data_IF_912569893985
#
_entry.id   IF_912569893985
#
_cell.length_a   1.000
_cell.length_b   1.000
_cell.length_c   1.000
_cell.angle_alpha   90.00
_cell.angle_beta   90.00
_cell.angle_gamma   90.00
#
_symmetry.space_group_name_H-M   'P 1'
#
loop_
_entity.id
_entity.type
_entity.pdbx_description
1 polymer ?
#
# COMPACT_ATOMS: atom_id res chain seq x y z
N UNK A 1 13.60 -3.52 -4.73
CA UNK A 1 14.39 -3.44 -4.13
C UNK A 1 14.42 -1.64 -3.15
N UNK A 2 14.91 -1.22 -2.27
CA UNK A 2 14.31 -0.03 -1.84
C UNK A 2 15.98 0.61 -2.47
N UNK A 3 16.43 1.69 -3.12
CA UNK A 3 17.47 1.95 -3.26
C UNK A 3 17.78 2.45 -2.01
N UNK A 4 19.88 2.66 -1.71
CA UNK A 4 20.42 3.48 -0.96
C UNK A 4 19.90 2.91 0.76
N UNK A 5 19.96 1.27 0.52
CA UNK A 5 20.32 0.43 2.36
C UNK A 5 20.76 -0.66 1.81
N UNK A 6 22.02 -0.37 2.34
CA UNK A 6 23.37 -1.27 3.07
C UNK A 6 22.77 -2.56 2.38
N UNK A 7 23.04 -3.78 1.69
CA UNK A 7 22.58 -4.99 1.73
C UNK A 7 22.41 -5.30 2.91
N UNK A 8 22.93 -5.09 3.92
CA UNK A 8 23.32 -5.53 5.63
C UNK A 8 21.83 -4.94 6.21
N UNK A 9 21.42 -4.05 6.20
CA UNK A 9 20.50 -3.21 6.72
C UNK A 9 19.16 -3.63 6.31
N UNK A 10 19.28 -4.23 4.77
CA UNK A 10 17.67 -4.80 4.27
C UNK A 10 16.97 -5.43 5.47
N UNK A 11 17.11 -6.34 5.72
CA UNK A 11 16.54 -6.87 6.98
C UNK A 11 15.78 -6.20 7.64
N UNK A 12 16.19 -5.60 8.42
CA UNK A 12 16.25 -4.48 9.91
C UNK A 12 15.19 -3.37 9.36
N UNK A 13 15.51 -3.05 7.90
CA UNK A 13 14.82 -1.65 7.35
C UNK A 13 13.16 -2.57 7.30
N UNK A 14 13.56 -3.88 6.62
CA UNK A 14 12.21 -4.60 5.91
C UNK A 14 11.27 -4.65 7.11
N UNK A 15 12.21 -5.36 8.69
CA UNK A 15 11.37 -5.45 9.89
C UNK A 15 10.84 -3.91 10.23
N UNK A 16 11.40 -3.20 10.46
CA UNK A 16 10.92 -1.73 11.14
C UNK A 16 9.68 -1.13 10.26
N UNK A 17 9.57 -1.72 8.86
CA UNK A 17 8.72 -0.96 7.70
C UNK A 17 7.01 -2.04 8.16
N UNK A 18 7.17 -3.51 8.17
CA UNK A 18 6.26 -4.03 8.83
C UNK A 18 5.57 -3.97 10.14
N UNK A 19 6.31 -3.75 10.87
CA UNK A 19 5.81 -3.00 12.51
C UNK A 19 5.70 -2.15 12.44
N UNK A 20 5.90 -0.57 11.78
CA UNK A 20 5.06 0.56 11.39
C UNK A 20 3.46 0.09 10.84
N UNK A 21 3.44 -0.75 9.51
CA UNK A 21 2.40 -0.99 9.14
C UNK A 21 1.58 -1.77 9.84
N UNK A 22 1.55 -2.56 10.98
CA UNK A 22 1.30 -2.84 11.83
C UNK A 22 0.23 -2.12 11.84
N UNK A 23 1.24 -1.01 13.45
CA UNK A 23 0.75 -0.59 14.10
C UNK A 23 0.13 0.38 13.34
N UNK A 24 -0.14 1.08 12.24
CA UNK A 24 -0.58 2.06 11.86
C UNK A 24 -2.33 1.04 11.46
N UNK A 25 -2.38 0.08 10.62
CA UNK A 25 -3.04 -0.94 10.72
C UNK A 25 -4.05 -1.11 11.67
N UNK A 26 -3.42 -1.33 13.14
CA UNK A 26 -4.15 -1.23 14.63
C UNK A 26 -5.34 0.10 15.01
N UNK A 27 -4.41 0.85 14.60
CA UNK A 27 -4.83 2.33 15.37
C UNK A 27 -6.11 2.55 14.14
N UNK A 28 -5.92 2.60 12.71
CA UNK A 28 -6.76 2.25 11.64
C UNK A 28 -8.21 1.60 12.10
N UNK A 29 -8.04 0.26 12.49
CA UNK A 29 -8.79 -0.21 12.41
C UNK A 29 -9.49 -0.18 13.83
N UNK A 30 -9.07 0.68 15.12
CA UNK A 30 -9.35 0.83 16.44
C UNK A 30 -10.46 2.26 16.27
N UNK A 31 -9.45 2.92 15.02
CA UNK A 31 -10.41 4.10 15.16
C UNK A 31 -11.62 4.00 14.32
N UNK A 32 -12.24 2.77 13.59
CA UNK A 32 -13.14 2.18 12.54
C UNK A 32 -12.92 2.48 10.98
N UNK A 33 -11.84 3.23 11.01
CA UNK A 33 -11.50 2.39 9.41
C UNK A 33 -11.03 1.34 9.13
N UNK A 34 -11.32 1.28 7.42
CA UNK A 34 -10.71 0.33 6.92
C UNK A 34 -9.69 0.62 6.56
N UNK A 35 -8.90 -1.31 6.67
CA UNK A 35 -7.48 -1.48 5.82
C UNK A 35 -7.73 -2.52 4.58
N UNK A 36 -6.92 -1.94 3.48
CA UNK A 36 -7.22 -2.23 2.07
C UNK A 36 -6.47 -3.42 1.94
N UNK A 37 -6.26 -4.86 2.18
CA UNK A 37 -4.85 -5.30 1.78
C UNK A 37 -4.59 -6.15 0.39
N UNK A 38 -3.65 -4.65 0.23
CA UNK A 38 -3.52 -4.35 -0.61
C UNK A 38 -1.50 -4.43 -1.20
N UNK A 39 -1.34 -4.78 -0.09
CA UNK A 39 0.62 -4.86 -0.13
C UNK A 39 0.88 -5.78 -0.43
N UNK A 40 0.50 -6.98 -0.73
CA UNK A 40 0.89 -7.82 -1.01
C UNK A 40 1.24 -7.86 -2.89
N UNK A 41 -0.11 -7.53 -3.49
CA UNK A 41 -0.57 -7.37 -4.85
C UNK A 41 0.18 -6.30 -5.37
N UNK A 42 0.50 -5.21 -4.66
CA UNK A 42 1.27 -3.67 -5.26
C UNK A 42 2.46 -4.23 -5.34
N UNK A 43 3.02 -4.84 -4.11
CA UNK A 43 4.65 -5.20 -4.17
C UNK A 43 4.77 -6.13 -5.31
N UNK A 44 4.27 -6.89 -5.34
CA UNK A 44 3.91 -8.02 -6.94
C UNK A 44 4.13 -7.17 -7.75
N UNK A 45 3.35 -6.14 -8.56
CA UNK A 45 3.53 -5.70 -9.82
C UNK A 45 4.73 -4.37 -9.71
N UNK A 46 5.39 -4.14 -8.57
CA UNK A 46 6.40 -2.96 -8.23
C UNK A 46 7.96 -4.13 -9.06
N UNK A 47 7.90 -5.95 -8.70
CA UNK A 47 8.81 -6.22 -8.34
C UNK A 47 8.83 -7.01 -9.70
N UNK A 48 7.64 -7.52 -10.36
CA UNK A 48 7.55 -7.51 -11.79
C UNK A 48 7.86 -6.73 -12.55
N UNK A 49 7.36 -5.24 -12.83
CA UNK A 49 7.89 -3.83 -14.12
C UNK A 49 8.80 -2.81 -12.99
N UNK A 50 9.80 -3.00 -13.25
CA UNK A 50 10.64 -1.84 -12.65
C UNK A 50 10.16 -0.32 -13.57
N UNK A 51 9.41 -0.49 -14.44
CA UNK A 51 8.92 0.99 -15.46
C UNK A 51 7.99 2.03 -14.17
N UNK A 52 7.32 0.93 -13.19
CA UNK A 52 6.20 1.22 -12.31
C UNK A 52 7.07 2.23 -11.17
N UNK A 53 8.30 2.23 -11.03
CA UNK A 53 9.50 3.16 -10.61
C UNK A 53 9.52 4.65 -11.43
N UNK A 54 9.34 5.54 -10.39
CA UNK A 54 10.17 6.85 -11.13
C UNK A 54 11.96 6.66 -11.96
N UNK A 55 12.45 7.59 -11.86
CA UNK A 55 13.78 7.45 -12.02
C UNK A 55 15.43 7.46 -10.82
N UNK A 56 14.45 7.94 -10.25
CA UNK A 56 15.27 7.60 -8.83
C UNK A 56 14.90 5.78 -8.03
N UNK A 57 14.12 5.34 -9.18
CA UNK A 57 14.18 3.38 -8.72
C UNK A 57 13.31 3.42 -6.77
N UNK A 58 12.61 4.72 -6.39
CA UNK A 58 12.41 4.39 -5.02
C UNK A 58 10.95 4.55 -5.29
N UNK A 59 10.46 5.98 -5.65
CA UNK A 59 8.91 6.76 -5.87
C UNK A 59 8.14 6.07 -6.92
N UNK A 60 6.64 5.88 -6.79
CA UNK A 60 5.99 5.11 -8.24
C UNK A 60 6.34 6.53 -9.16
N UNK A 61 6.45 6.13 -10.78
CA UNK A 61 6.03 6.94 -11.71
C UNK A 61 4.75 6.93 -11.43
N UNK A 62 4.30 7.83 -13.00
CA UNK A 62 2.75 8.17 -12.93
C UNK A 62 1.98 6.69 -13.12
N UNK A 63 2.87 5.51 -14.27
CA UNK A 63 1.97 4.54 -14.28
C UNK A 63 2.12 3.41 -12.76
N UNK A 64 3.16 3.78 -12.01
CA UNK A 64 3.04 3.24 -10.37
C UNK A 64 1.86 3.53 -9.65
N UNK A 65 1.60 5.45 -9.87
CA UNK A 65 0.66 5.70 -8.97
C UNK A 65 -0.99 5.21 -9.78
N UNK A 66 -0.71 5.09 -10.88
CA UNK A 66 -2.24 4.45 -11.61
C UNK A 66 -2.25 3.09 -11.34
N UNK A 67 -1.20 2.24 -10.86
CA UNK A 67 -1.97 1.07 -10.59
C UNK A 67 -1.66 0.57 -9.11
N UNK A 68 -1.30 1.74 -8.63
CA UNK A 68 -1.77 1.59 -6.81
C UNK A 68 -3.31 1.97 -7.10
N UNK A 69 -3.75 2.98 -7.81
CA UNK A 69 -5.17 3.39 -7.59
C UNK A 69 -6.19 2.60 -8.01
N UNK A 70 -5.71 1.41 -9.24
CA UNK A 70 -6.33 0.57 -9.58
C UNK A 70 -6.69 -0.50 -8.53
N UNK A 71 -5.85 -0.94 -8.08
CA UNK A 71 -5.57 -2.42 -6.82
C UNK A 71 -6.71 -1.34 -5.55
N UNK A 72 -6.26 -0.53 -5.58
CA UNK A 72 -7.75 0.05 -4.55
C UNK A 72 -8.54 0.63 -4.39
N UNK A 73 -9.13 0.62 -6.30
CA UNK A 73 -10.99 0.67 -6.23
C UNK A 73 -11.73 -0.32 -5.73
N UNK A 74 -11.48 -1.11 -5.93
CA UNK A 74 -12.78 -2.59 -5.12
C UNK A 74 -13.07 -2.36 -3.63
N UNK A 75 -11.70 -1.69 -3.12
CA UNK A 75 -11.54 -1.66 -1.48
C UNK A 75 -12.39 -0.05 -1.26
N UNK A 76 -12.34 0.88 -2.14
CA UNK A 76 -13.14 2.14 -2.17
C UNK A 76 -14.27 1.97 -2.63
N UNK A 77 -14.27 1.51 -3.31
CA UNK A 77 -16.17 1.25 -3.91
C UNK A 77 -16.77 0.45 -2.97
N UNK A 78 -16.00 -0.80 -2.43
CA UNK A 78 -16.90 -1.04 -1.05
C UNK A 78 -17.07 -0.44 0.10
N UNK A 79 -16.20 0.42 0.57
CA UNK A 79 -16.54 1.67 1.70
C UNK A 79 -17.52 2.56 1.35
N UNK A 80 -17.64 3.07 0.62
CA UNK A 80 -18.43 3.84 -0.12
C UNK A 80 -19.64 3.42 -0.10
N UNK A 81 -20.14 2.38 -0.95
CA UNK A 81 -21.41 1.67 -0.40
C UNK A 81 -21.75 1.70 0.68
N UNK A 82 -20.90 0.73 1.31
CA UNK A 82 -21.20 0.38 2.77
C UNK A 82 -21.93 1.78 3.32
N UNK A 83 -20.97 2.62 3.29
CA UNK A 83 -21.54 4.42 4.11
C UNK A 83 -22.42 5.16 3.69
N UNK A 84 -23.23 4.94 2.55
CA UNK A 84 -24.01 4.96 1.91
C UNK A 84 -25.30 4.21 2.54
N UNK A 85 -25.21 2.79 2.29
CA UNK A 85 -26.10 1.89 3.07
C UNK A 85 -26.62 1.94 3.83
N UNK A 86 -25.33 2.26 5.40
CA UNK A 86 -25.45 2.73 6.37
C UNK A 86 -26.69 4.48 6.62
N UNK A 87 -26.13 4.84 6.12
CA UNK A 87 -27.05 6.41 5.76
C UNK A 87 -28.17 6.10 5.37
N UNK A 88 -28.42 5.41 4.65
CA UNK A 88 -30.24 5.26 4.11
C UNK A 88 -31.07 4.15 4.93
N UNK A 89 -29.77 3.78 6.25
CA UNK A 89 -31.19 2.72 7.28
C UNK A 89 -31.24 3.55 9.15
#
# INVERSE_FOLDING_TARGET
MVPFVPPALRALVRGACTVLQQRQSDVALTGGATVAPVAAEVARAFSADPALFSADRFHPSSAGYARIAEVLVPFVLAAARARRDDAAA
#
